data_IF_545001028870
#
_entry.id   IF_545001028870
#
_cell.length_a   1.000
_cell.length_b   1.000
_cell.length_c   1.000
_cell.angle_alpha   90.00
_cell.angle_beta   90.00
_cell.angle_gamma   90.00
#
_symmetry.space_group_name_H-M   'P 1'
#
loop_
_entity.id
_entity.type
_entity.pdbx_description
1 polymer ?
#
# COMPACT_ATOMS: atom_id res chain seq x y z
N UNK A 1 12.55 -51.63 6.55
CA UNK A 1 10.96 -51.64 6.60
C UNK A 1 10.77 -50.43 7.15
N UNK A 2 10.93 -48.99 6.54
CA UNK A 2 9.47 -48.35 6.22
C UNK A 2 8.54 -47.90 7.45
N UNK A 3 8.24 -46.80 7.30
CA UNK A 3 8.72 -45.43 6.84
C UNK A 3 8.19 -44.31 7.38
N UNK A 4 9.17 -43.05 7.23
CA UNK A 4 8.88 -42.15 6.31
C UNK A 4 8.10 -40.91 6.94
N UNK A 5 8.85 -40.25 7.96
CA UNK A 5 8.09 -38.60 8.08
C UNK A 5 7.32 -38.57 7.30
N UNK A 6 5.84 -37.87 7.66
CA UNK A 6 4.69 -37.19 7.55
C UNK A 6 5.21 -35.48 7.98
N UNK A 7 6.65 -34.95 7.82
CA UNK A 7 6.41 -33.55 8.22
C UNK A 7 5.54 -33.05 6.75
N UNK A 8 4.68 -32.79 6.97
CA UNK A 8 3.75 -32.10 6.21
C UNK A 8 4.60 -30.29 6.28
N UNK A 9 5.04 -29.68 5.18
CA UNK A 9 5.52 -28.66 5.50
C UNK A 9 4.48 -27.47 5.35
N UNK A 10 4.17 -27.23 5.77
CA UNK A 10 3.01 -26.16 5.83
C UNK A 10 3.60 -25.11 5.32
N UNK A 11 3.61 -25.21 3.90
CA UNK A 11 4.02 -24.30 2.79
C UNK A 11 2.90 -22.99 3.03
N UNK A 12 2.94 -22.10 4.02
CA UNK A 12 2.32 -20.73 3.93
C UNK A 12 3.00 -20.10 3.38
N UNK A 13 3.82 -20.32 1.66
CA UNK A 13 4.41 -19.21 1.19
C UNK A 13 3.28 -18.17 1.37
N UNK A 14 3.09 -17.25 2.25
CA UNK A 14 2.34 -16.07 2.12
C UNK A 14 3.00 -14.85 1.76
N UNK A 15 3.45 -15.34 0.22
CA UNK A 15 3.77 -13.88 -0.84
C UNK A 15 3.20 -12.65 0.20
N UNK A 16 3.60 -12.09 0.85
CA UNK A 16 3.21 -10.89 1.66
C UNK A 16 2.28 -10.15 0.67
N UNK A 17 0.98 -9.86 0.80
CA UNK A 17 -0.31 -8.98 -0.22
C UNK A 17 0.64 -8.04 -0.56
N UNK A 18 1.58 -7.20 -0.47
CA UNK A 18 2.68 -6.51 -0.66
C UNK A 18 3.82 -6.55 -0.56
N UNK A 19 5.05 -6.13 -1.30
CA UNK A 19 6.30 -6.34 -1.14
C UNK A 19 6.56 -5.65 0.32
N UNK A 20 7.80 -5.86 0.65
CA UNK A 20 8.10 -5.54 2.16
C UNK A 20 8.89 -4.18 1.99
N UNK A 21 9.67 -3.72 0.72
CA UNK A 21 9.65 -2.29 0.78
C UNK A 21 8.44 -1.19 0.36
N UNK A 22 7.76 -1.78 0.48
CA UNK A 22 5.87 -0.62 -0.20
C UNK A 22 5.94 0.61 1.13
N UNK A 23 5.80 -0.23 2.60
CA UNK A 23 6.07 0.84 3.46
C UNK A 23 7.32 1.86 3.40
N UNK A 24 8.30 1.16 3.46
CA UNK A 24 9.48 2.57 3.43
C UNK A 24 9.16 3.42 2.47
N UNK A 25 8.85 3.28 0.52
CA UNK A 25 8.53 4.25 -0.15
C UNK A 25 7.52 4.36 -0.14
N UNK A 26 6.28 4.69 1.12
CA UNK A 26 5.14 5.29 1.45
C UNK A 26 5.41 6.14 2.61
N UNK A 27 6.36 5.80 3.47
CA UNK A 27 7.08 6.55 4.40
C UNK A 27 7.93 8.06 3.78
N UNK A 28 8.70 7.49 2.92
CA UNK A 28 9.02 8.62 1.93
C UNK A 28 8.21 9.52 1.21
N UNK A 29 7.12 8.71 0.69
CA UNK A 29 5.81 9.77 -0.07
C UNK A 29 5.36 10.82 1.00
N UNK A 30 5.10 10.37 1.89
CA UNK A 30 4.39 10.72 3.19
C UNK A 30 5.39 12.17 3.73
N UNK A 31 6.30 11.86 3.83
CA UNK A 31 7.58 12.60 4.33
C UNK A 31 7.46 14.34 3.62
N UNK A 32 7.09 14.26 2.46
CA UNK A 32 6.99 15.28 2.08
C UNK A 32 6.17 15.91 1.92
N UNK A 33 5.23 15.66 2.32
CA UNK A 33 4.08 16.76 2.67
C UNK A 33 4.07 17.54 3.65
N UNK A 34 3.64 18.72 4.18
CA UNK A 34 3.99 19.63 5.15
C UNK A 34 3.42 19.60 5.68
N UNK A 35 3.21 18.10 6.65
CA UNK A 35 2.58 17.40 7.90
C UNK A 35 3.13 16.79 8.90
N UNK A 36 2.87 16.91 10.31
CA UNK A 36 3.68 16.38 10.76
C UNK A 36 3.38 14.23 10.82
N UNK A 37 4.33 13.82 10.61
CA UNK A 37 4.14 12.26 10.46
C UNK A 37 3.06 11.66 11.17
N UNK A 38 2.57 12.18 12.77
CA UNK A 38 1.53 11.33 13.74
C UNK A 38 0.29 11.88 13.22
N UNK A 39 0.37 12.56 12.12
CA UNK A 39 -1.09 13.23 11.97
C UNK A 39 -1.65 12.12 10.56
N UNK A 40 -0.61 12.24 10.13
CA UNK A 40 -0.39 11.06 8.83
C UNK A 40 -0.13 9.13 9.29
N UNK A 41 0.02 9.26 10.05
CA UNK A 41 0.26 7.69 10.57
C UNK A 41 -0.69 7.06 10.77
N UNK A 42 -2.02 7.26 10.86
CA UNK A 42 -3.40 6.74 10.90
C UNK A 42 -3.80 6.69 9.07
N UNK A 43 -3.58 7.66 8.49
CA UNK A 43 -3.79 7.38 6.62
C UNK A 43 -2.90 6.35 6.76
N UNK A 44 -1.44 6.47 6.39
CA UNK A 44 -0.91 5.33 6.07
C UNK A 44 -1.03 4.28 6.48
N UNK A 45 -1.80 4.07 7.20
CA UNK A 45 -1.92 2.36 7.92
C UNK A 45 -2.99 2.10 7.20
N UNK A 46 -3.81 3.11 7.11
CA UNK A 46 -5.12 2.75 6.14
C UNK A 46 -5.19 2.44 4.70
N UNK A 47 -3.84 3.18 4.24
CA UNK A 47 -3.44 2.80 2.87
C UNK A 47 -2.85 1.67 2.47
N UNK A 48 -1.90 1.11 3.41
CA UNK A 48 -1.25 -0.61 3.73
C UNK A 48 -2.39 -1.07 3.76
N UNK A 49 -2.92 -1.09 5.03
CA UNK A 49 -3.85 -2.29 5.00
C UNK A 49 -5.23 -2.27 3.18
N UNK A 50 -5.32 -1.32 2.77
CA UNK A 50 -6.41 -1.63 1.93
C UNK A 50 -5.09 -2.12 0.78
N UNK A 51 -4.20 -1.96 0.86
CA UNK A 51 -2.96 -1.99 -0.35
C UNK A 51 -3.34 -4.09 -0.25
N UNK A 52 -3.06 -3.87 1.18
CA UNK A 52 -2.95 -5.78 1.61
C UNK A 52 -4.14 -6.23 1.19
N UNK A 53 -5.58 -6.02 1.11
CA UNK A 53 -6.97 -6.01 1.36
C UNK A 53 -7.10 -6.35 -0.41
N UNK A 54 -6.14 -6.23 -1.41
CA UNK A 54 -6.37 -6.09 -2.98
C UNK A 54 -5.68 -7.42 -3.35
N UNK A 55 -5.26 -8.00 -2.61
CA UNK A 55 -4.52 -9.04 -3.15
C UNK A 55 -4.27 -9.59 -4.31
N UNK A 56 -4.67 -10.99 -4.76
CA UNK A 56 -4.85 -11.14 -6.57
C UNK A 56 -6.20 -10.46 -6.98
N UNK A 57 -6.45 -9.35 -6.63
CA UNK A 57 -7.73 -8.80 -7.47
C UNK A 57 -7.24 -8.99 -8.68
N UNK A 58 -8.43 -9.62 -9.70
CA UNK A 58 -8.21 -9.91 -11.45
C UNK A 58 -8.11 -8.47 -11.88
N UNK A 59 -8.14 -7.48 -11.31
CA UNK A 59 -7.80 -5.96 -11.86
C UNK A 59 -7.03 -5.13 -10.79
N UNK A 60 -5.91 -5.67 -10.54
CA UNK A 60 -5.22 -4.80 -9.29
C UNK A 60 -4.81 -3.49 -9.55
N UNK A 61 -5.25 -2.77 -10.76
CA UNK A 61 -4.62 -1.57 -11.05
C UNK A 61 -6.01 -0.75 -10.27
N UNK A 62 -7.34 -1.30 -10.73
CA UNK A 62 -8.29 -0.48 -10.43
C UNK A 62 -8.57 -1.07 -8.84
N UNK A 63 -8.28 -1.87 -8.04
CA UNK A 63 -8.32 -1.95 -6.88
C UNK A 63 -7.31 -1.00 -6.13
N UNK A 64 -5.92 -0.89 -6.67
CA UNK A 64 -4.89 0.46 -6.18
C UNK A 64 -5.40 1.96 -6.27
N UNK A 65 -5.96 2.27 -7.65
CA UNK A 65 -6.57 3.38 -7.87
C UNK A 65 -7.98 3.48 -6.85
N UNK A 66 -8.93 3.00 -6.44
CA UNK A 66 -9.66 2.64 -5.14
C UNK A 66 -9.09 3.31 -3.93
N UNK A 67 -8.05 2.42 -3.54
CA UNK A 67 -6.70 2.79 -2.28
C UNK A 67 -6.15 4.46 -2.40
N UNK A 68 -6.01 4.47 -3.63
CA UNK A 68 -5.22 5.86 -4.17
C UNK A 68 -6.57 6.98 -3.62
N UNK A 69 -7.46 6.87 -4.29
CA UNK A 69 -8.76 7.70 -4.31
C UNK A 69 -9.21 7.50 -2.38
N UNK A 70 -9.31 6.94 -2.13
CA UNK A 70 -9.86 6.95 -0.72
C UNK A 70 -8.73 7.27 0.33
N UNK A 71 -7.58 7.30 -0.09
CA UNK A 71 -6.45 8.26 0.80
C UNK A 71 -6.19 9.70 0.54
N UNK A 72 -6.59 9.81 -0.84
CA UNK A 72 -6.26 11.02 -1.14
C UNK A 72 -7.86 12.57 -0.95
N UNK A 73 -8.68 11.58 -0.37
CA UNK A 73 -10.16 11.89 0.21
C UNK A 73 -9.80 12.28 1.35
N UNK A 74 -9.03 11.28 2.37
CA UNK A 74 -9.20 11.24 3.98
C UNK A 74 -8.11 12.59 3.86
N UNK A 75 -7.30 12.31 3.26
CA UNK A 75 -6.33 13.89 3.65
C UNK A 75 -6.61 14.79 2.79
N UNK A 76 -7.41 15.67 2.00
CA UNK A 76 -7.87 16.53 1.85
C UNK A 76 -8.96 16.66 2.64
N UNK A 77 -9.75 15.48 3.04
CA UNK A 77 -10.85 15.98 4.12
C UNK A 77 -10.56 16.41 5.62
N UNK A 78 -9.86 15.32 5.76
CA UNK A 78 -9.22 15.17 7.43
C UNK A 78 -7.86 16.55 7.46
N UNK A 79 -7.02 17.05 6.49
CA UNK A 79 -6.23 17.67 6.87
C UNK A 79 -5.96 19.33 5.80
N UNK A 80 -7.13 19.55 5.47
CA UNK A 80 -7.25 20.48 4.61
C UNK A 80 -6.07 20.72 3.11
N UNK A 81 -5.35 19.45 2.67
CA UNK A 81 -4.41 19.58 1.83
C UNK A 81 -4.84 20.48 0.77
N UNK A 82 -4.01 21.51 0.41
CA UNK A 82 -4.39 22.00 -1.13
C UNK A 82 -4.31 21.11 -2.29
N UNK A 83 -4.97 21.61 -2.96
CA UNK A 83 -5.07 20.82 -4.89
C UNK A 83 -3.47 20.80 -5.61
N UNK A 84 -2.89 21.40 -5.28
CA UNK A 84 -1.13 21.12 -5.97
C UNK A 84 -0.63 20.11 -4.85
N UNK A 85 -0.85 20.27 -3.45
CA UNK A 85 -0.33 19.13 -3.07
C UNK A 85 -1.08 17.25 -3.14
N UNK A 86 -2.01 17.72 -3.16
CA UNK A 86 -3.37 16.35 -3.84
C UNK A 86 -2.82 15.94 -4.88
N UNK A 87 -2.74 16.96 -5.60
CA UNK A 87 -2.07 16.11 -7.30
C UNK A 87 -1.02 15.49 -7.24
N UNK A 88 0.46 16.48 -6.73
CA UNK A 88 1.61 15.81 -6.43
C UNK A 88 1.45 14.32 -5.93
N UNK A 89 1.10 14.48 -4.54
CA UNK A 89 0.93 13.49 -3.99
C UNK A 89 0.25 12.15 -4.66
N UNK A 90 -1.07 12.15 -5.25
CA UNK A 90 -1.41 11.67 -6.20
C UNK A 90 -0.38 10.61 -7.08
N UNK A 91 0.31 11.29 -7.91
CA UNK A 91 1.26 11.10 -9.04
C UNK A 91 2.26 10.24 -8.11
N UNK A 92 2.76 10.00 -7.19
CA UNK A 92 4.07 9.95 -6.28
C UNK A 92 3.27 8.23 -6.21
N UNK A 93 2.03 7.86 -5.50
CA UNK A 93 1.17 6.98 -5.16
C UNK A 93 0.73 6.07 -6.33
N UNK A 94 0.61 6.59 -7.41
CA UNK A 94 0.59 6.06 -8.53
C UNK A 94 1.63 5.30 -9.43
N UNK A 95 2.57 5.95 -9.09
CA UNK A 95 3.72 5.40 -8.72
C UNK A 95 4.63 4.36 -8.35
N UNK A 96 4.18 4.65 -7.23
CA UNK A 96 4.22 3.34 -6.17
C UNK A 96 3.09 1.98 -6.44
N UNK A 97 2.13 2.41 -6.70
CA UNK A 97 1.10 1.47 -7.54
C UNK A 97 1.97 0.44 -8.69
N UNK A 98 2.45 1.37 -9.49
CA UNK A 98 2.69 0.59 -10.94
C UNK A 98 4.31 -0.50 -10.57
N UNK A 99 4.82 0.26 -9.63
CA UNK A 99 6.27 -0.31 -9.00
C UNK A 99 5.76 -1.57 -8.55
N UNK A 100 4.61 -1.48 -7.68
CA UNK A 100 4.03 -2.84 -6.57
C UNK A 100 3.46 -3.63 -8.15
N UNK A 101 3.22 -3.61 -8.96
CA UNK A 101 2.01 -4.12 -9.69
C UNK A 101 3.40 -4.97 -10.26
N UNK A 102 4.47 -4.29 -11.01
CA UNK A 102 5.46 -4.89 -11.81
C UNK A 102 6.25 -5.73 -10.91
N UNK A 103 5.99 -5.78 -9.83
CA UNK A 103 6.80 -6.41 -8.45
C UNK A 103 6.11 -7.78 -7.97
N UNK A 104 5.21 -7.84 -8.67
CA UNK A 104 4.28 -8.80 -8.30
C UNK A 104 3.71 -9.77 -9.70
#
# INVERSE_FOLDING_TARGET
>A
MSGTDNIHPTSTEDTPPTPGWVEGSLDSILATLPVAAEKLAPFRASYLDCLAGCGRAADLDSAHDACRQGLLRALKDGLELDAETCRALEQKLEKLELDISSAI
#
